data_IF_689728013709
#
_entry.id   IF_689728013709
#
_cell.length_a   1.000
_cell.length_b   1.000
_cell.length_c   1.000
_cell.angle_alpha   90.00
_cell.angle_beta   90.00
_cell.angle_gamma   90.00
#
_symmetry.space_group_name_H-M   'P 1'
#
loop_
_entity.id
_entity.type
_entity.pdbx_description
1 polymer ?
#
# COMPACT_ATOMS: atom_id res chain seq x y z
N UNK A 1 14.43 6.79 -1.85
CA UNK A 1 15.05 5.08 -3.13
C UNK A 1 13.96 4.25 -2.16
N UNK A 2 13.70 3.30 -2.92
CA UNK A 2 12.59 1.99 -2.67
C UNK A 2 13.02 1.37 -3.19
N UNK A 3 12.98 -0.30 -2.49
CA UNK A 3 13.38 -1.43 -2.56
C UNK A 3 12.17 -2.74 -3.30
N UNK A 4 12.14 -3.14 -4.65
CA UNK A 4 10.90 -4.12 -5.02
C UNK A 4 11.31 -4.88 -3.97
N UNK A 5 10.07 -5.96 -3.06
CA UNK A 5 9.99 -6.59 -2.39
C UNK A 5 9.29 -7.78 -3.72
N UNK A 6 8.31 -7.31 -3.81
CA UNK A 6 7.12 -8.42 -5.06
C UNK A 6 6.97 -7.55 -6.01
N UNK A 7 6.00 -8.62 -7.18
CA UNK A 7 5.26 -8.67 -7.59
C UNK A 7 3.70 -9.43 -7.05
N UNK A 8 2.65 -8.65 -7.25
CA UNK A 8 1.24 -9.16 -6.55
C UNK A 8 0.16 -8.76 -7.81
N UNK A 9 -0.06 -10.00 -8.40
CA UNK A 9 -1.29 -9.68 -9.67
C UNK A 9 -2.50 -9.79 -8.61
N UNK A 10 -3.05 -8.71 -9.56
CA UNK A 10 -4.58 -8.14 -9.19
C UNK A 10 -5.81 -9.14 -9.48
N UNK A 11 -6.78 -9.08 -8.71
CA UNK A 11 -7.97 -10.16 -8.89
C UNK A 11 -8.22 -10.10 -10.59
N UNK A 12 -8.17 -8.60 -11.37
CA UNK A 12 -8.09 -8.50 -12.58
C UNK A 12 -6.92 -9.07 -13.69
N UNK A 13 -5.85 -9.72 -12.93
CA UNK A 13 -5.15 -10.23 -13.76
C UNK A 13 -3.79 -9.29 -13.89
N UNK A 14 -3.98 -8.11 -13.58
CA UNK A 14 -2.74 -6.80 -13.65
C UNK A 14 -1.65 -7.26 -12.93
N UNK A 15 -0.17 -7.37 -12.94
CA UNK A 15 0.88 -7.19 -11.85
C UNK A 15 0.95 -5.94 -11.31
N UNK A 16 0.98 -5.90 -10.27
CA UNK A 16 1.20 -4.44 -9.57
C UNK A 16 2.24 -5.35 -8.34
N UNK A 17 3.70 -4.24 -8.85
CA UNK A 17 4.74 -4.02 -8.23
C UNK A 17 4.91 -3.55 -6.22
N UNK A 18 5.67 -4.13 -5.79
CA UNK A 18 5.05 -4.01 -4.32
C UNK A 18 6.63 -3.80 -3.69
N UNK A 19 6.88 -2.46 -3.22
CA UNK A 19 7.90 -1.64 -3.38
C UNK A 19 7.81 -1.58 -1.63
N UNK A 20 8.96 -1.31 -0.86
CA UNK A 20 8.88 -1.08 0.80
C UNK A 20 10.06 1.05 0.45
N UNK A 21 9.64 1.46 1.24
CA UNK A 21 10.59 2.88 1.63
C UNK A 21 11.13 2.64 1.57
N UNK A 22 12.59 2.93 1.68
CA UNK A 22 13.76 2.97 2.88
C UNK A 22 13.96 3.26 3.94
N UNK A 23 13.14 3.84 4.57
CA UNK A 23 12.52 4.09 5.52
C UNK A 23 10.93 3.75 6.28
N UNK A 24 11.11 3.46 7.08
CA UNK A 24 9.28 3.03 7.49
C UNK A 24 9.27 2.86 8.53
N UNK A 25 7.67 3.80 8.73
CA UNK A 25 7.22 3.45 10.58
C UNK A 25 7.02 2.56 11.18
N UNK A 26 7.41 1.96 12.08
CA UNK A 26 7.20 1.03 12.68
C UNK A 26 7.29 1.25 14.30
N UNK A 27 6.10 0.77 15.31
CA UNK A 27 5.48 1.22 16.38
C UNK A 27 6.02 2.89 16.69
N UNK A 28 5.64 3.61 15.79
CA UNK A 28 5.71 5.55 15.69
C UNK A 28 7.18 5.73 15.78
N UNK A 29 8.23 4.96 15.27
CA UNK A 29 9.72 5.98 15.22
C UNK A 29 10.08 5.41 13.53
N UNK A 30 10.41 6.17 12.97
CA UNK A 30 11.09 6.14 11.87
C UNK A 30 12.06 4.95 12.04
N UNK A 31 12.44 3.99 10.79
CA UNK A 31 13.49 3.21 10.99
C UNK A 31 13.36 2.70 9.56
N UNK A 32 15.19 2.42 9.73
CA UNK A 32 15.66 1.74 8.31
C UNK A 32 15.05 0.46 8.15
N UNK A 33 14.68 0.17 6.59
CA UNK A 33 13.80 -1.03 6.44
C UNK A 33 14.79 -2.38 6.54
N UNK A 34 16.40 -2.11 6.57
CA UNK A 34 17.34 -3.14 6.84
C UNK A 34 17.60 -3.85 8.35
N UNK A 35 17.34 -2.71 9.59
CA UNK A 35 17.27 -2.55 11.06
C UNK A 35 15.85 -3.66 11.04
N UNK A 36 14.47 -3.46 10.11
CA UNK A 36 13.30 -4.57 10.57
C UNK A 36 13.48 -5.81 10.39
N UNK A 37 13.05 -6.33 11.45
CA UNK A 37 12.86 -8.30 11.49
C UNK A 37 12.44 -8.43 10.10
N UNK A 38 13.40 -9.15 9.18
CA UNK A 38 12.87 -9.87 7.92
C UNK A 38 11.73 -10.76 8.38
N UNK A 39 11.36 -11.50 9.29
CA UNK A 39 10.04 -12.29 9.51
C UNK A 39 9.00 -11.53 9.17
N UNK A 40 9.59 -10.35 10.09
CA UNK A 40 7.86 -9.28 9.98
C UNK A 40 7.90 -8.78 8.37
N UNK A 41 9.45 -8.19 8.06
CA UNK A 41 8.83 -7.63 6.33
C UNK A 41 8.49 -8.66 5.79
N UNK A 42 9.00 -9.91 5.68
CA UNK A 42 7.85 -10.97 4.87
C UNK A 42 6.68 -10.99 5.15
N UNK A 43 6.34 -11.27 6.04
CA UNK A 43 4.89 -11.65 6.68
C UNK A 43 3.43 -10.26 6.20
N UNK A 44 4.33 -8.80 6.63
CA UNK A 44 3.69 -7.76 6.01
C UNK A 44 3.48 -7.49 4.52
N UNK A 45 4.69 -8.40 4.06
CA UNK A 45 4.66 -8.32 1.96
C UNK A 45 3.84 -9.51 1.75
N UNK A 46 3.56 -10.32 2.28
CA UNK A 46 2.77 -11.68 1.93
C UNK A 46 1.25 -11.21 2.04
N UNK A 47 1.00 -10.13 3.06
CA UNK A 47 -0.51 -9.50 3.39
C UNK A 47 -0.99 -8.52 2.44
N UNK A 48 -0.09 -7.89 2.39
CA UNK A 48 0.04 -6.65 1.00
C UNK A 48 -0.23 -7.35 -0.05
N UNK A 49 0.77 -8.34 -0.82
CA UNK A 49 -0.04 -9.27 -1.85
C UNK A 49 -1.48 -10.04 -1.82
N UNK A 50 -1.63 -10.55 -0.90
CA UNK A 50 -3.49 -10.86 -0.31
C UNK A 50 -4.18 -10.36 -0.32
N UNK A 51 -3.91 -8.91 -0.02
CA UNK A 51 -4.82 -7.82 -0.08
C UNK A 51 -4.98 -7.03 -1.19
N UNK A 52 -4.07 -6.72 -2.03
CA UNK A 52 -4.21 -6.79 -3.38
C UNK A 52 -4.59 -7.36 -3.91
N UNK A 53 -4.90 -8.60 -3.78
CA UNK A 53 -5.46 -10.01 -4.80
C UNK A 53 -7.04 -9.77 -4.63
N UNK A 54 -7.77 -9.31 -3.22
CA UNK A 54 -8.77 -9.69 -2.69
C UNK A 54 -9.74 -8.19 -3.41
N UNK A 55 -10.87 -8.31 -3.01
CA UNK A 55 -11.48 -7.21 -3.78
C UNK A 55 -12.44 -6.15 -2.52
N UNK A 56 -11.47 -5.52 -1.71
CA UNK A 56 -11.90 -4.94 -0.21
C UNK A 56 -10.88 -3.76 -0.55
N UNK A 57 -9.60 -3.96 -0.83
CA UNK A 57 -8.68 -2.76 -0.53
C UNK A 57 -8.44 -1.94 -1.81
N UNK A 58 -8.86 -2.31 -3.18
CA UNK A 58 -9.11 -1.40 -4.44
C UNK A 58 -10.73 -1.35 -4.80
N UNK A 59 -11.01 -0.20 -5.38
CA UNK A 59 -12.10 -0.46 -6.08
C UNK A 59 -12.01 -0.64 -7.66
N UNK A 60 -13.14 -0.56 -7.99
CA UNK A 60 -13.01 -1.70 -9.60
C UNK A 60 -11.80 -0.46 -10.54
N UNK A 61 -12.40 1.11 -10.37
CA UNK A 61 -11.37 1.87 -11.20
C UNK A 61 -9.85 1.97 -10.55
N UNK A 62 -9.70 1.83 -9.54
CA UNK A 62 -8.32 1.89 -9.02
C UNK A 62 -7.20 0.82 -9.88
N UNK A 63 -7.97 -0.37 -8.96
CA UNK A 63 -7.51 -2.04 -10.06
C UNK A 63 -7.13 -1.25 -11.47
N UNK A 64 -7.99 -1.18 -12.13
CA UNK A 64 -7.57 -0.86 -13.69
C UNK A 64 -6.19 0.24 -13.63
N UNK A 65 -5.93 1.12 -13.39
CA UNK A 65 -4.62 2.17 -12.98
C UNK A 65 -3.82 1.92 -12.01
N UNK A 66 -3.95 0.89 -11.17
CA UNK A 66 -2.43 0.76 -10.42
C UNK A 66 -1.35 0.20 -10.52
N UNK A 67 -0.46 0.10 -10.51
CA UNK A 67 0.94 -0.06 -11.55
C UNK A 67 1.87 -0.66 -10.22
N UNK A 68 1.92 -0.01 -9.04
CA UNK A 68 2.99 0.03 -7.86
C UNK A 68 2.00 0.16 -6.33
N UNK A 69 2.57 -0.51 -5.82
CA UNK A 69 1.96 -0.23 -3.95
C UNK A 69 3.80 -0.13 -3.21
N UNK A 70 3.32 1.17 -2.59
CA UNK A 70 5.10 1.58 -1.40
C UNK A 70 4.64 1.28 0.01
N UNK A 71 5.03 0.21 0.72
CA UNK A 71 4.78 0.08 2.14
C UNK A 71 5.71 1.40 2.54
N UNK A 72 5.01 2.08 3.45
CA UNK A 72 5.48 3.39 4.29
C UNK A 72 5.61 3.04 5.60
N UNK A 73 4.65 2.04 6.00
CA UNK A 73 4.54 1.81 7.68
C UNK A 73 4.53 0.43 7.68
N UNK A 74 4.87 0.19 8.81
CA UNK A 74 5.48 -1.61 9.16
C UNK A 74 4.44 -1.95 10.40
N UNK A 75 3.41 -3.07 11.14
CA UNK A 75 2.38 -2.98 11.47
C UNK A 75 2.22 -2.42 12.37
N UNK A 76 1.82 -1.33 12.79
CA UNK A 76 1.38 -0.43 14.33
C UNK A 76 -0.12 -0.51 14.85
N UNK A 77 -0.50 0.30 15.72
CA UNK A 77 -1.36 0.79 16.02
C UNK A 77 -1.40 2.36 16.14
N UNK A 78 -2.43 2.96 15.74
CA UNK A 78 -2.33 4.44 15.59
C UNK A 78 -3.54 4.57 16.51
N UNK A 79 -3.66 5.88 17.25
CA UNK A 79 -4.40 6.58 18.12
C UNK A 79 -5.82 6.51 17.74
N UNK A 80 -6.16 6.84 16.61
CA UNK A 80 -7.32 6.88 15.73
C UNK A 80 -7.87 5.49 14.64
N UNK A 81 -6.87 4.77 14.89
CA UNK A 81 -7.32 3.17 14.03
C UNK A 81 -6.80 1.87 15.42
N UNK A 82 -7.88 1.32 16.30
CA UNK A 82 -7.33 0.62 17.30
C UNK A 82 -6.92 -0.69 16.50
N UNK A 83 -7.50 -0.96 15.01
CA UNK A 83 -6.86 -2.00 14.57
C UNK A 83 -5.16 -1.88 14.25
N UNK A 84 -4.21 -2.82 14.70
CA UNK A 84 -3.17 -3.11 13.91
C UNK A 84 -3.21 -3.19 12.37
N UNK A 85 -2.54 -2.26 11.69
CA UNK A 85 -2.36 -1.95 10.30
C UNK A 85 -0.93 -1.67 9.78
N UNK A 86 -0.66 -1.98 8.89
CA UNK A 86 0.53 -1.44 7.73
C UNK A 86 0.16 -0.88 6.89
N UNK A 87 0.64 0.09 6.60
CA UNK A 87 0.51 1.38 5.58
C UNK A 87 0.96 1.08 4.30
N UNK A 88 -0.33 1.68 3.24
CA UNK A 88 0.60 1.80 1.92
C UNK A 88 0.53 2.46 1.37
N UNK A 89 1.07 3.08 0.18
CA UNK A 89 0.55 4.48 -0.59
C UNK A 89 0.22 3.36 -2.19
N UNK A 90 -0.43 3.80 -2.73
CA UNK A 90 -0.89 2.76 -4.26
C UNK A 90 -0.22 3.72 -5.26
N UNK A 91 0.08 3.75 -6.36
CA UNK A 91 0.59 4.68 -7.58
C UNK A 91 0.13 3.70 -8.97
N UNK A 92 -0.12 4.94 -9.83
CA UNK A 92 -0.11 4.25 -11.24
C UNK A 92 1.66 4.36 -11.74
N UNK A 93 0.68 4.38 -13.07
CA UNK A 93 2.30 3.48 -13.73
C UNK A 93 3.36 5.16 -14.52
N UNK A 94 2.29 6.23 -13.99
CA UNK A 94 3.23 7.90 -14.29
C UNK A 94 3.61 8.49 -12.85
N UNK A 95 3.65 7.40 -11.55
CA UNK A 95 4.14 7.85 -10.47
C UNK A 95 3.04 8.39 -9.60
N UNK A 96 1.71 9.07 -10.20
CA UNK A 96 0.78 9.54 -9.04
C UNK A 96 0.13 8.97 -7.52
N UNK A 97 -0.11 9.09 -7.19
CA UNK A 97 -0.28 8.78 -5.84
C UNK A 97 -2.36 8.62 -5.82
N UNK A 98 -2.92 7.57 -6.15
CA UNK A 98 -4.01 6.99 -6.29
C UNK A 98 -4.73 7.10 -5.18
N UNK A 99 -4.04 6.28 -4.08
CA UNK A 99 -4.64 6.06 -2.68
C UNK A 99 -4.09 5.38 -1.67
N UNK A 100 -4.05 5.89 -0.76
CA UNK A 100 -3.63 5.59 0.54
C UNK A 100 -4.31 4.16 1.22
N UNK A 101 -3.95 2.99 1.74
CA UNK A 101 -4.72 2.18 2.09
C UNK A 101 -3.03 1.72 3.01
N UNK A 102 -4.41 0.62 4.27
CA UNK A 102 -4.38 0.35 5.60
C UNK A 102 -4.78 -1.56 5.56
N UNK A 103 -3.16 -1.98 5.63
CA UNK A 103 -3.81 -3.35 5.87
C UNK A 103 -3.51 -4.21 6.88
N UNK A 104 -4.50 -4.82 7.19
CA UNK A 104 -4.83 -5.45 8.75
C UNK A 104 -5.13 -7.00 8.88
N UNK A 105 -4.54 -7.28 9.98
CA UNK A 105 -4.13 -8.78 9.89
C UNK A 105 -6.05 -9.11 9.77
N UNK A 106 -6.97 -8.66 9.96
CA UNK A 106 -8.42 -9.38 9.86
C UNK A 106 -8.67 -8.66 8.12
N UNK A 107 -9.46 -9.40 7.42
CA UNK A 107 -9.10 -9.27 5.86
C UNK A 107 -10.53 -8.25 5.71
N UNK A 108 -11.23 -8.32 6.53
CA UNK A 108 -12.40 -7.82 6.96
C UNK A 108 -12.66 -6.42 7.51
N UNK A 109 -11.23 -5.70 7.86
CA UNK A 109 -10.86 -4.86 8.32
C UNK A 109 -10.05 -3.83 7.98
N UNK A 110 -9.75 -4.20 6.87
CA UNK A 110 -9.14 -3.74 5.55
C UNK A 110 -9.62 -2.50 5.09
N UNK A 111 -9.21 -1.50 5.11
CA UNK A 111 -9.59 0.34 4.95
C UNK A 111 -8.75 1.10 3.85
N UNK A 112 -8.94 1.55 2.82
CA UNK A 112 -8.45 2.57 2.00
C UNK A 112 -9.05 3.87 1.70
N UNK A 113 -8.38 5.11 1.95
CA UNK A 113 -9.09 6.13 2.00
C UNK A 113 -8.19 6.62 0.60
N UNK A 114 -9.11 7.44 -0.05
CA UNK A 114 -9.04 7.76 -1.70
C UNK A 114 -7.94 9.12 -0.74
N UNK A 115 -7.04 9.32 -1.65
CA UNK A 115 -6.92 10.85 -2.28
C UNK A 115 -7.56 11.18 -3.30
N UNK A 116 -7.94 12.15 -3.60
CA UNK A 116 -9.03 12.90 -4.14
C UNK A 116 -7.39 13.61 -5.24
N UNK A 117 -7.15 12.69 -6.14
CA UNK A 117 -6.25 13.48 -6.98
C UNK A 117 -7.09 14.50 -7.58
N UNK A 118 -6.82 16.02 -7.24
CA UNK A 118 -6.69 16.76 -7.79
C UNK A 118 -6.02 16.66 -9.19
N UNK A 119 -7.00 16.21 -10.01
CA UNK A 119 -6.95 15.48 -11.33
C UNK A 119 -6.58 17.37 -12.05
N UNK A 120 -5.64 17.77 -12.56
CA UNK A 120 -6.11 19.05 -12.77
C UNK A 120 -6.53 18.52 -14.57
N UNK A 121 -7.88 19.06 -14.33
CA UNK A 121 -8.49 19.77 -15.45
C UNK A 121 -7.52 20.58 -15.82
N UNK A 122 -6.55 20.39 -16.69
CA UNK A 122 -6.54 21.25 -17.80
C UNK A 122 -6.94 20.87 -18.50
N UNK A 123 -8.82 21.14 -18.87
CA UNK A 123 -9.28 21.70 -19.92
C UNK A 123 -9.72 22.98 -20.03
N UNK A 124 -9.23 23.38 -20.81
CA UNK A 124 -9.85 24.63 -21.80
C UNK A 124 -9.04 25.62 -22.29
N UNK A 125 -9.31 25.29 -23.92
CA UNK A 125 -8.61 26.24 -25.07
C UNK A 125 -7.00 26.39 -25.11
#
# INVERSE_FOLDING_TARGET
MSRLLREATSRRGKSIAIYIAEEVTDKGYRRLVDAIDPKILEKTTERVQTALQGKKLLTKEQEQVVASALITSMEHKSQGDPNTHSSLELYDEHGNMIAKAHVTRDKDKQKWKFRKLELSREEHC
#
